data_IF_121267766040
#
_entry.id   IF_121267766040
#
_cell.length_a   1.000
_cell.length_b   1.000
_cell.length_c   1.000
_cell.angle_alpha   90.00
_cell.angle_beta   90.00
_cell.angle_gamma   90.00
#
_symmetry.space_group_name_H-M   'P 1'
#
loop_
_entity.id
_entity.type
_entity.pdbx_description
1 polymer ?
#
# COMPACT_ATOMS: atom_id res chain seq x y z
N UNK A 1 -10.15 -14.11 15.30
CA UNK A 1 -11.27 -13.61 14.90
C UNK A 1 -11.72 -12.94 16.25
N UNK A 2 -11.74 -13.84 17.33
CA UNK A 2 -12.58 -13.88 18.68
C UNK A 2 -11.93 -12.58 19.29
N UNK A 3 -10.43 -12.20 19.02
CA UNK A 3 -10.11 -11.19 20.18
C UNK A 3 -10.29 -10.06 18.93
N UNK A 4 -10.30 -9.88 17.83
CA UNK A 4 -10.75 -9.04 17.45
C UNK A 4 -12.07 -8.25 17.32
N UNK A 5 -13.27 -8.78 17.39
CA UNK A 5 -14.96 -8.45 18.20
C UNK A 5 -13.89 -7.64 19.60
N UNK A 6 -13.26 -7.90 20.18
CA UNK A 6 -13.46 -7.45 21.45
C UNK A 6 -12.53 -6.37 21.45
N UNK A 7 -11.43 -6.00 21.03
CA UNK A 7 -10.81 -5.02 20.63
C UNK A 7 -11.79 -3.77 19.58
N UNK A 8 -12.60 -4.33 18.71
CA UNK A 8 -13.07 -3.16 18.19
C UNK A 8 -14.71 -2.47 19.29
N UNK A 9 -14.85 -3.26 20.37
CA UNK A 9 -16.41 -3.27 20.78
C UNK A 9 -16.41 -1.51 20.90
N UNK A 10 -15.22 -0.90 21.88
CA UNK A 10 -15.11 0.64 21.72
C UNK A 10 -15.97 1.19 20.79
N UNK A 11 -15.65 0.74 19.67
CA UNK A 11 -15.82 2.10 17.83
C UNK A 11 -17.48 1.20 17.59
N UNK A 12 -17.90 0.17 18.23
CA UNK A 12 -19.11 -0.23 18.27
C UNK A 12 -20.38 0.95 19.49
N UNK A 13 -19.96 0.64 20.58
CA UNK A 13 -20.66 1.23 21.04
C UNK A 13 -20.20 3.17 21.55
N UNK A 14 -19.25 3.56 21.60
CA UNK A 14 -18.86 4.98 21.58
C UNK A 14 -18.47 5.42 19.95
N UNK A 15 -18.47 5.04 19.12
CA UNK A 15 -18.55 5.09 17.76
C UNK A 15 -19.68 5.94 17.30
N UNK A 16 -19.46 7.42 16.66
CA UNK A 16 -20.36 8.34 15.96
C UNK A 16 -21.81 7.22 15.60
N UNK A 17 -21.43 6.47 14.62
CA UNK A 17 -22.11 5.94 13.65
C UNK A 17 -23.10 4.72 14.09
N UNK A 18 -22.13 3.72 15.49
CA UNK A 18 -23.10 2.24 15.27
C UNK A 18 -24.04 2.79 16.37
N UNK A 19 -23.46 3.26 17.78
CA UNK A 19 -23.54 3.69 19.37
C UNK A 19 -24.49 2.40 20.10
N UNK A 20 -24.00 1.16 19.63
CA UNK A 20 -24.17 0.08 20.29
C UNK A 20 -24.31 -0.10 21.91
N UNK A 21 -25.82 -0.40 22.42
CA UNK A 21 -25.49 -0.88 23.74
C UNK A 21 -24.90 -1.87 24.09
N UNK A 22 -23.98 -2.25 25.64
CA UNK A 22 -23.08 -3.17 25.96
C UNK A 22 -23.83 -4.24 26.36
N UNK A 23 -23.08 -5.29 25.26
CA UNK A 23 -23.91 -6.45 24.83
C UNK A 23 -24.75 -6.91 23.56
N UNK A 24 -25.49 -5.97 23.17
CA UNK A 24 -26.04 -5.82 22.19
C UNK A 24 -25.25 -6.40 20.63
N UNK A 25 -25.71 -7.00 20.12
CA UNK A 25 -25.33 -7.65 18.64
C UNK A 25 -24.89 -7.10 17.50
N UNK A 26 -23.69 -7.02 16.76
CA UNK A 26 -23.24 -6.16 15.55
C UNK A 26 -24.72 -6.30 14.19
N UNK A 27 -25.16 -7.88 14.23
CA UNK A 27 -25.88 -7.99 13.36
C UNK A 27 -26.59 -7.39 12.33
N UNK A 28 -27.22 -6.39 13.01
CA UNK A 28 -28.35 -5.24 12.43
C UNK A 28 -27.34 -4.07 11.61
N UNK A 29 -25.93 -4.21 12.08
CA UNK A 29 -25.04 -3.17 11.06
C UNK A 29 -24.28 -3.73 10.00
N UNK A 30 -24.76 -5.24 10.11
CA UNK A 30 -24.12 -6.04 8.81
C UNK A 30 -24.91 -5.83 7.95
N UNK A 31 -26.32 -6.31 8.26
CA UNK A 31 -27.71 -6.87 7.50
C UNK A 31 -27.60 -5.54 6.56
N UNK A 32 -28.76 -6.02 5.19
CA UNK A 32 -29.21 -4.97 4.41
C UNK A 32 -28.06 -4.07 3.85
N UNK A 33 -26.74 -4.65 3.75
CA UNK A 33 -25.96 -3.22 3.10
C UNK A 33 -25.35 -2.31 3.76
N UNK A 34 -25.83 -1.99 5.36
CA UNK A 34 -25.39 -1.21 6.09
C UNK A 34 -24.08 -0.44 6.38
N UNK A 35 -23.27 -1.71 6.73
CA UNK A 35 -21.82 -1.83 6.39
C UNK A 35 -21.50 -3.15 5.57
N UNK A 36 -19.94 -3.06 4.87
CA UNK A 36 -19.53 -4.24 4.48
C UNK A 36 -18.14 -5.05 5.42
N UNK A 37 -18.28 -6.04 5.04
CA UNK A 37 -17.10 -7.41 5.23
C UNK A 37 -15.95 -7.16 4.22
N UNK A 38 -14.88 -6.12 4.18
CA UNK A 38 -13.84 -6.49 3.45
C UNK A 38 -12.99 -7.52 3.23
N UNK A 39 -12.80 -8.21 2.13
CA UNK A 39 -12.14 -8.94 1.84
C UNK A 39 -10.94 -8.38 1.24
N UNK A 40 -9.41 -8.28 2.13
CA UNK A 40 -8.39 -7.77 1.92
C UNK A 40 -7.73 -8.94 1.39
N UNK A 41 -6.81 -8.10 0.44
CA UNK A 41 -5.45 -9.23 -0.14
C UNK A 41 -4.20 -8.08 -0.27
N UNK A 42 -2.89 -9.31 -0.49
CA UNK A 42 -2.04 -8.74 -0.47
C UNK A 42 -0.82 -9.63 -1.27
N UNK A 43 0.01 -9.26 -1.90
CA UNK A 43 1.22 -10.18 -2.67
C UNK A 43 0.76 -10.82 -3.83
N UNK A 44 -0.11 -9.78 -4.79
CA UNK A 44 -0.54 -10.31 -5.84
C UNK A 44 0.82 -10.60 -7.01
N UNK A 45 1.68 -9.62 -7.03
CA UNK A 45 3.18 -9.40 -7.53
C UNK A 45 3.91 -10.87 -7.36
N UNK A 46 3.99 -10.85 -5.66
CA UNK A 46 4.75 -12.20 -5.67
C UNK A 46 4.19 -13.43 -5.60
N UNK A 47 3.09 -13.81 -6.03
CA UNK A 47 1.93 -14.80 -6.14
C UNK A 47 2.44 -14.69 -7.96
N UNK A 48 2.58 -14.00 -8.38
CA UNK A 48 2.71 -14.14 -9.83
C UNK A 48 4.45 -14.70 -10.20
N UNK A 49 5.23 -13.93 -9.52
CA UNK A 49 6.76 -14.18 -9.38
C UNK A 49 6.78 -15.85 -8.84
N UNK A 50 6.53 -16.02 -7.87
CA UNK A 50 6.03 -17.87 -7.32
C UNK A 50 5.44 -18.85 -8.56
N UNK A 51 4.49 -18.30 -9.30
CA UNK A 51 4.11 -18.99 -10.43
C UNK A 51 4.08 -18.95 -11.55
N UNK A 52 4.99 -17.80 -12.18
CA UNK A 52 5.43 -17.46 -13.61
C UNK A 52 6.64 -17.34 -13.50
N UNK A 53 7.48 -16.75 -12.53
CA UNK A 53 8.65 -15.80 -12.47
C UNK A 53 8.99 -14.26 -13.31
N UNK A 54 7.56 -13.90 -13.53
CA UNK A 54 7.35 -12.79 -13.99
C UNK A 54 6.53 -11.80 -13.26
N UNK A 55 6.17 -10.87 -12.98
CA UNK A 55 5.42 -9.63 -12.45
C UNK A 55 4.24 -9.58 -13.22
N UNK A 56 3.19 -9.01 -12.88
CA UNK A 56 1.95 -9.31 -13.05
C UNK A 56 2.01 -7.89 -14.02
N UNK A 57 2.57 -6.96 -14.36
CA UNK A 57 2.58 -5.79 -15.29
C UNK A 57 3.23 -6.92 -16.59
N UNK A 58 3.84 -8.13 -16.87
CA UNK A 58 3.81 -8.42 -17.91
C UNK A 58 2.39 -9.04 -18.51
N UNK A 59 2.26 -8.62 -19.92
CA UNK A 59 1.09 -9.13 -20.25
C UNK A 59 0.65 -10.41 -20.54
N UNK A 60 2.11 -11.48 -20.49
CA UNK A 60 1.71 -12.59 -20.89
C UNK A 60 0.79 -13.19 -18.97
N UNK A 61 1.04 -12.74 -18.19
CA UNK A 61 0.68 -13.08 -16.67
C UNK A 61 -0.68 -11.96 -16.03
N UNK A 62 -0.89 -10.75 -16.50
CA UNK A 62 -1.61 -10.28 -16.67
C UNK A 62 -3.18 -10.48 -16.34
N UNK A 63 -3.76 -11.22 -17.33
CA UNK A 63 -4.58 -12.30 -17.52
C UNK A 63 -4.89 -12.68 -16.51
N UNK A 64 -4.03 -13.79 -15.57
CA UNK A 64 -3.87 -14.28 -14.76
C UNK A 64 -4.03 -13.66 -13.11
N UNK A 65 -3.47 -12.09 -13.23
CA UNK A 65 -3.26 -11.45 -12.06
C UNK A 65 -5.15 -10.88 -11.91
N UNK A 66 -5.78 -10.37 -13.03
CA UNK A 66 -6.77 -9.97 -12.99
C UNK A 66 -7.76 -11.53 -12.91
N UNK A 67 -8.04 -12.92 -13.42
CA UNK A 67 -8.70 -13.91 -12.66
C UNK A 67 -8.78 -14.08 -11.72
N UNK A 68 -7.33 -14.03 -10.88
CA UNK A 68 -7.32 -14.00 -9.28
C UNK A 68 -8.46 -13.03 -8.50
N UNK A 69 -8.24 -12.22 -9.20
CA UNK A 69 -9.03 -10.70 -8.93
C UNK A 69 -10.60 -10.79 -8.70
N UNK A 70 -10.84 -11.12 -10.08
CA UNK A 70 -12.23 -11.67 -10.43
C UNK A 70 -12.80 -13.04 -9.57
N UNK A 71 -11.91 -13.42 -9.49
CA UNK A 71 -12.52 -14.88 -8.18
C UNK A 71 -12.78 -14.49 -6.89
N UNK A 72 -12.19 -13.68 -6.65
CA UNK A 72 -11.73 -13.09 -4.79
C UNK A 72 -13.66 -12.33 -5.15
N UNK A 73 -13.94 -11.48 -5.91
CA UNK A 73 -15.30 -10.86 -6.33
C UNK A 73 -16.29 -11.95 -6.42
N UNK A 74 -16.15 -12.68 -7.04
CA UNK A 74 -17.34 -13.88 -7.27
C UNK A 74 -17.59 -14.68 -6.12
N UNK A 75 -16.11 -14.73 -5.31
CA UNK A 75 -16.71 -15.31 -3.95
C UNK A 75 -17.32 -14.70 -3.22
N UNK A 76 -17.48 -13.13 -3.08
CA UNK A 76 -17.40 -12.26 -2.02
C UNK A 76 -18.97 -11.94 -2.93
N UNK A 77 -19.48 -12.70 -3.99
CA UNK A 77 -21.06 -12.52 -4.51
C UNK A 77 -21.65 -13.37 -3.95
N UNK A 78 -21.02 -14.59 -4.26
CA UNK A 78 -21.20 -15.92 -3.20
C UNK A 78 -21.74 -15.89 -1.78
N UNK A 79 -20.82 -15.05 -1.03
CA UNK A 79 -21.44 -15.24 0.64
C UNK A 79 -21.73 -14.18 0.57
N UNK A 80 -22.37 -12.93 -0.22
CA UNK A 80 -23.49 -11.93 -0.26
C UNK A 80 -24.99 -12.75 0.17
N UNK A 81 -24.37 -13.35 -1.27
CA UNK A 81 -26.09 -14.36 -1.86
C UNK A 81 -26.54 -15.38 -0.86
N UNK A 82 -25.48 -16.02 -0.41
CA UNK A 82 -25.75 -16.80 1.25
C UNK A 82 -26.45 -16.49 2.51
N UNK A 83 -25.81 -15.52 2.77
CA UNK A 83 -25.40 -15.13 4.04
C UNK A 83 -26.57 -13.59 4.67
N UNK A 84 -26.49 -13.33 3.06
CA UNK A 84 -27.29 -11.77 3.53
C UNK A 84 -26.68 -10.29 4.04
N UNK A 85 -25.17 -10.31 3.96
CA UNK A 85 -23.94 -9.76 4.55
C UNK A 85 -23.77 -9.07 2.89
N UNK A 86 -23.15 -7.85 3.42
CA UNK A 86 -22.27 -7.27 2.40
C UNK A 86 -20.87 -7.47 2.60
N UNK A 87 -20.23 -8.12 1.33
CA UNK A 87 -19.11 -8.43 1.31
C UNK A 87 -18.52 -7.84 -0.18
N UNK A 88 -16.97 -7.23 -0.01
CA UNK A 88 -16.64 -6.97 -1.00
C UNK A 88 -14.89 -6.76 -0.74
N UNK A 89 -14.37 -6.97 -2.26
CA UNK A 89 -12.94 -6.65 -2.33
C UNK A 89 -12.12 -5.76 -2.09
N UNK A 90 -11.28 -5.68 -1.31
CA UNK A 90 -10.70 -4.25 -0.53
C UNK A 90 -9.06 -4.18 -0.86
N UNK A 91 -8.69 -3.17 -1.97
CA UNK A 91 -6.94 -3.28 -2.38
C UNK A 91 -6.75 -2.08 -1.54
N UNK A 92 -6.56 -2.64 -0.25
CA UNK A 92 -6.12 -1.61 0.85
C UNK A 92 -4.79 -1.50 0.73
N UNK A 93 -4.03 -0.32 0.75
CA UNK A 93 -2.28 -0.62 1.35
C UNK A 93 -2.11 -1.37 2.82
N UNK A 94 -1.29 -2.13 3.46
CA UNK A 94 -1.67 -2.91 4.21
C UNK A 94 -0.25 -2.57 5.31
N UNK A 95 0.02 -1.75 6.69
CA UNK A 95 0.74 -1.39 7.11
C UNK A 95 1.81 -2.22 7.61
N UNK A 96 2.23 -2.97 9.10
CA UNK A 96 2.34 -3.68 9.42
C UNK A 96 2.48 -5.26 9.35
N UNK A 97 1.53 -5.80 8.11
CA UNK A 97 0.82 -7.04 7.94
C UNK A 97 1.94 -7.47 6.46
N UNK A 98 2.80 -6.13 5.59
CA UNK A 98 3.01 -6.83 5.08
C UNK A 98 4.51 -7.29 4.94
N UNK A 99 4.89 -6.65 6.07
CA UNK A 99 6.30 -7.24 6.89
C UNK A 99 5.90 -8.42 7.65
N UNK A 100 4.80 -8.47 8.34
CA UNK A 100 4.30 -9.84 9.52
C UNK A 100 4.27 -11.00 7.96
N UNK A 101 4.00 -10.90 6.88
CA UNK A 101 3.54 -12.21 6.19
C UNK A 101 4.87 -12.48 5.23
N UNK A 102 5.67 -11.29 5.07
CA UNK A 102 7.11 -11.42 4.44
C UNK A 102 7.35 -12.46 5.23
N UNK A 103 7.98 -12.07 6.81
CA UNK A 103 8.30 -12.91 7.73
C UNK A 103 7.90 -14.41 7.75
N UNK A 104 6.40 -14.17 7.92
CA UNK A 104 6.04 -15.89 8.15
C UNK A 104 6.10 -16.88 6.85
N UNK A 105 6.02 -16.42 5.68
CA UNK A 105 6.23 -16.76 4.39
C UNK A 105 7.95 -17.26 4.40
N UNK A 106 9.07 -16.27 4.17
CA UNK A 106 10.68 -16.73 4.61
C UNK A 106 10.86 -17.82 5.43
N UNK A 107 9.90 -17.88 6.82
CA UNK A 107 10.48 -18.99 7.52
C UNK A 107 9.50 -20.28 7.47
N UNK A 108 8.08 -20.24 6.64
CA UNK A 108 7.66 -21.43 6.39
C UNK A 108 8.44 -21.70 4.98
N UNK A 109 8.60 -20.87 3.66
CA UNK A 109 9.13 -21.56 2.83
C UNK A 109 10.93 -21.58 2.00
N UNK A 110 11.59 -20.70 3.31
CA UNK A 110 12.73 -20.04 3.10
C UNK A 110 12.83 -19.05 2.23
N UNK A 111 14.04 -18.37 2.06
CA UNK A 111 14.37 -17.52 0.83
C UNK A 111 13.99 -17.86 -0.56
N UNK A 112 13.17 -17.40 -0.86
CA UNK A 112 12.87 -17.25 -2.69
C UNK A 112 12.70 -16.09 -3.15
N UNK A 113 13.73 -16.03 -4.21
CA UNK A 113 13.95 -14.48 -4.75
C UNK A 113 12.76 -13.74 -5.95
N UNK A 114 12.39 -12.91 -5.35
CA UNK A 114 11.18 -11.63 -5.52
C UNK A 114 10.08 -12.74 -5.01
N UNK A 115 9.73 -13.02 -4.15
CA UNK A 115 8.61 -13.71 -3.46
C UNK A 115 9.04 -13.44 -1.98
N UNK A 116 10.22 -13.85 -0.99
CA UNK A 116 10.34 -14.23 0.25
C UNK A 116 11.73 -13.14 0.86
N UNK A 117 12.61 -12.84 -0.41
CA UNK A 117 13.66 -11.78 0.02
C UNK A 117 14.00 -10.97 0.50
N UNK A 118 13.06 -9.81 0.41
CA UNK A 118 12.50 -8.31 1.16
C UNK A 118 11.75 -8.85 2.46
N UNK A 119 11.93 -7.79 3.15
CA UNK A 119 11.46 -7.42 4.52
C UNK A 119 9.79 -7.34 4.44
N UNK A 120 8.90 -7.02 3.33
CA UNK A 120 7.83 -6.55 2.63
C UNK A 120 7.41 -7.71 1.72
N UNK A 121 5.99 -7.23 1.58
CA UNK A 121 5.11 -8.06 0.45
C UNK A 121 4.21 -6.42 -0.54
N UNK A 122 4.37 -6.68 -1.69
CA UNK A 122 3.71 -5.95 -2.19
C UNK A 122 2.32 -5.80 -1.93
N UNK A 123 1.82 -4.37 -1.58
CA UNK A 123 0.28 -4.28 -1.04
C UNK A 123 -0.48 -4.74 -2.63
N UNK A 124 -1.67 -5.25 -2.32
CA UNK A 124 -2.67 -5.79 -3.27
C UNK A 124 -2.09 -5.84 -4.18
N UNK A 125 -2.41 -4.54 -5.26
CA UNK A 125 -2.64 -5.03 -6.58
C UNK A 125 -1.32 -4.16 -7.55
N UNK A 126 -0.51 -3.22 -6.56
CA UNK A 126 -0.21 -2.34 -6.95
C UNK A 126 1.40 -3.08 -7.84
N UNK A 127 1.71 -2.53 -8.26
CA UNK A 127 3.08 -2.47 -9.10
C UNK A 127 3.87 -2.52 -8.07
N UNK A 128 5.04 -3.59 -7.73
CA UNK A 128 5.92 -3.69 -7.08
C UNK A 128 7.11 -2.04 -7.17
N UNK A 129 6.89 -1.87 -5.91
CA UNK A 129 7.73 -0.62 -5.68
C UNK A 129 9.60 0.08 -6.12
N UNK A 130 9.58 -1.42 -6.67
CA UNK A 130 10.98 -1.78 -7.54
C UNK A 130 10.76 -1.83 -8.59
N UNK A 131 9.82 -1.62 -9.20
CA UNK A 131 9.39 -1.86 -10.59
C UNK A 131 9.63 -0.12 -11.13
N UNK A 132 10.75 -0.31 -12.31
CA UNK A 132 11.21 0.68 -13.27
C UNK A 132 10.16 1.25 -13.71
N UNK A 133 8.75 2.10 -13.41
CA UNK A 133 7.54 2.06 -14.86
C UNK A 133 7.09 3.71 -14.28
N UNK A 134 6.48 4.55 -15.35
CA UNK A 134 6.33 5.80 -15.65
C UNK A 134 4.92 5.50 -15.35
N UNK A 135 4.75 7.21 -14.58
CA UNK A 135 3.05 7.39 -13.65
C UNK A 135 1.94 6.86 -15.00
N UNK A 136 2.18 7.09 -16.02
CA UNK A 136 0.99 6.75 -17.06
C UNK A 136 0.91 5.28 -17.21
N UNK A 137 1.67 4.42 -17.35
CA UNK A 137 1.48 3.10 -17.42
C UNK A 137 0.93 2.70 -16.14
N UNK A 138 1.79 3.05 -15.39
CA UNK A 138 1.55 2.42 -14.03
C UNK A 138 0.33 2.69 -13.43
N UNK A 139 -0.51 3.64 -13.87
CA UNK A 139 -1.91 3.99 -13.33
C UNK A 139 -2.84 3.27 -14.24
N UNK A 140 -2.55 3.53 -15.71
CA UNK A 140 -3.45 2.77 -16.94
C UNK A 140 -3.41 1.01 -16.43
N UNK A 141 -2.38 0.67 -16.09
CA UNK A 141 -2.37 -1.08 -15.66
C UNK A 141 -3.18 -0.98 -14.30
N UNK A 142 -3.08 -0.25 -13.26
CA UNK A 142 -3.62 -0.22 -12.04
C UNK A 142 -5.04 0.02 -12.23
N UNK A 143 -5.01 0.57 -12.55
CA UNK A 143 -6.71 1.16 -13.00
C UNK A 143 -7.88 0.15 -13.07
N UNK A 144 -7.11 -1.03 -13.98
CA UNK A 144 -8.10 -2.13 -14.08
C UNK A 144 -8.74 -3.29 -13.04
N UNK A 145 -7.30 -3.08 -11.99
CA UNK A 145 -7.29 -3.85 -10.32
C UNK A 145 -8.53 -2.82 -9.33
N UNK A 146 -8.38 -1.69 -9.69
CA UNK A 146 -8.98 -0.75 -8.97
C UNK A 146 -10.74 -1.20 -9.37
N UNK A 147 -11.17 -1.30 -10.44
CA UNK A 147 -12.36 -1.97 -10.93
C UNK A 147 -12.27 -3.07 -10.39
N UNK A 148 -11.81 -3.74 -9.95
CA UNK A 148 -11.86 -5.14 -9.41
C UNK A 148 -12.07 -5.10 -8.05
N UNK A 149 -11.83 -3.87 -7.41
CA UNK A 149 -11.51 -3.94 -5.67
C UNK A 149 -12.61 -2.78 -5.11
N UNK A 150 -14.19 -3.20 -5.28
CA UNK A 150 -15.32 -1.89 -5.17
C UNK A 150 -15.30 -1.44 -3.81
N UNK A 151 -14.69 -2.56 -3.02
CA UNK A 151 -14.60 -1.89 -1.33
C UNK A 151 -14.03 -0.98 -1.12
N UNK A 152 -12.56 -0.59 -2.16
CA UNK A 152 -11.81 0.52 -2.03
C UNK A 152 -10.66 0.33 -2.29
N UNK A 153 -9.99 1.26 -3.27
CA UNK A 153 -8.46 1.23 -4.07
C UNK A 153 -7.78 2.49 -3.79
N UNK A 154 -6.72 2.60 -3.73
CA UNK A 154 -5.94 3.56 -3.87
C UNK A 154 -4.39 3.22 -4.71
N UNK A 155 -3.97 4.22 -5.78
CA UNK A 155 -2.80 4.00 -6.34
C UNK A 155 -1.72 5.08 -5.86
N UNK A 156 -0.46 4.78 -5.98
CA UNK A 156 0.46 6.09 -5.72
C UNK A 156 1.47 6.49 -6.45
N UNK A 157 1.75 7.43 -6.86
CA UNK A 157 3.00 7.30 -7.87
C UNK A 157 4.18 8.46 -7.27
N UNK A 158 4.91 7.87 -6.96
CA UNK A 158 6.49 8.70 -5.85
C UNK A 158 7.00 9.70 -6.86
N UNK A 159 6.95 11.29 -6.37
CA UNK A 159 7.12 12.04 -7.31
C UNK A 159 8.24 12.81 -6.72
N UNK A 160 9.78 13.21 -7.26
CA UNK A 160 11.04 14.00 -6.79
C UNK A 160 9.90 15.41 -6.42
N UNK A 161 11.06 15.99 -6.40
CA UNK A 161 10.44 17.90 -5.98
C UNK A 161 10.06 18.36 -7.79
N UNK A 162 8.71 18.62 -7.59
CA UNK A 162 8.21 19.29 -8.69
C UNK A 162 7.83 19.93 -8.48
N UNK A 163 8.53 21.68 -8.11
CA UNK A 163 8.12 22.67 -7.76
C UNK A 163 8.81 23.40 -9.14
N UNK A 164 8.94 22.94 -9.61
CA UNK A 164 9.62 23.57 -10.90
C UNK A 164 9.08 22.77 -12.25
N UNK A 165 8.26 21.96 -12.20
CA UNK A 165 7.61 21.16 -13.09
C UNK A 165 6.03 20.81 -13.23
N UNK A 166 5.46 21.95 -12.75
CA UNK A 166 4.21 22.07 -12.47
C UNK A 166 3.31 21.50 -13.78
N UNK A 167 3.35 21.75 -14.66
CA UNK A 167 2.94 21.26 -15.72
C UNK A 167 2.68 19.45 -16.06
N UNK A 168 4.48 19.12 -15.81
CA UNK A 168 4.36 17.49 -15.09
C UNK A 168 3.03 16.67 -14.60
N UNK A 169 3.03 17.52 -13.10
CA UNK A 169 1.79 17.21 -12.15
C UNK A 169 0.55 17.26 -12.69
N UNK A 170 0.05 18.55 -13.64
CA UNK A 170 -1.38 18.45 -14.10
C UNK A 170 -1.63 17.26 -15.05
N UNK A 171 -0.48 17.32 -15.50
CA UNK A 171 -0.63 15.91 -16.69
C UNK A 171 -1.22 14.82 -16.16
N UNK A 172 -0.58 14.34 -15.18
CA UNK A 172 -0.53 13.32 -13.95
C UNK A 172 -1.55 13.38 -13.18
N UNK A 173 -2.16 14.81 -12.99
CA UNK A 173 -3.63 14.96 -12.44
C UNK A 173 -4.60 14.57 -13.41
N UNK A 174 -4.70 15.18 -14.27
CA UNK A 174 -5.36 15.05 -15.40
C UNK A 174 -6.17 13.50 -16.04
N UNK A 175 -4.61 12.74 -16.18
CA UNK A 175 -4.77 11.50 -16.43
C UNK A 175 -5.62 10.57 -14.98
N UNK A 176 -5.09 11.00 -13.67
CA UNK A 176 -6.38 10.37 -12.50
C UNK A 176 -7.51 10.76 -12.71
N UNK A 177 -8.28 11.94 -13.28
CA UNK A 177 -9.06 12.07 -13.45
C UNK A 177 -9.52 11.64 -14.36
N UNK A 178 -9.20 11.30 -15.65
CA UNK A 178 -9.91 10.67 -16.46
C UNK A 178 -9.94 9.13 -16.61
N UNK A 179 -8.99 8.42 -15.64
CA UNK A 179 -8.94 6.81 -15.76
C UNK A 179 -9.16 6.18 -14.60
N UNK A 180 -9.11 6.81 -13.26
CA UNK A 180 -8.12 6.01 -11.92
C UNK A 180 -9.24 6.67 -10.64
N UNK A 181 -9.76 5.70 -10.34
CA UNK A 181 -10.84 5.97 -9.21
C UNK A 181 -10.25 7.00 -8.12
N UNK A 182 -8.98 6.98 -7.52
CA UNK A 182 -8.06 7.16 -6.32
C UNK A 182 -6.78 6.99 -6.73
N UNK A 183 -6.20 8.36 -6.63
CA UNK A 183 -4.64 8.03 -6.60
C UNK A 183 -3.88 9.11 -5.38
N UNK A 184 -3.35 9.08 -5.53
CA UNK A 184 -1.98 10.12 -4.74
C UNK A 184 -0.86 10.39 -5.05
N UNK A 185 -0.34 11.57 -4.72
CA UNK A 185 0.67 11.91 -5.39
C UNK A 185 1.75 11.67 -3.84
N UNK A 186 3.01 10.97 -3.90
CA UNK A 186 3.89 10.86 -2.95
C UNK A 186 5.40 12.10 -3.06
N UNK A 187 5.50 12.93 -2.45
CA UNK A 187 6.64 13.65 -2.35
C UNK A 187 7.09 13.07 -1.15
N UNK A 188 9.20 13.27 -1.39
CA UNK A 188 9.54 13.58 0.04
C UNK A 188 10.07 14.67 0.59
N UNK A 189 9.30 15.20 1.56
CA UNK A 189 9.68 17.05 2.11
C UNK A 189 9.84 16.52 3.38
N UNK A 190 11.18 16.28 3.95
CA UNK A 190 11.74 16.08 5.60
C UNK A 190 12.87 17.36 5.31
N UNK A 191 13.25 17.48 7.11
CA UNK A 191 13.83 19.04 7.81
C UNK A 191 15.15 18.08 8.61
N UNK A 192 15.77 18.45 8.37
CA UNK A 192 17.02 18.54 9.80
C UNK A 192 17.24 19.26 10.28
N UNK A 193 16.63 18.97 11.94
CA UNK A 193 17.00 20.81 12.80
C UNK A 193 18.32 20.79 13.16
N UNK A 194 19.70 19.77 12.69
CA UNK A 194 20.92 20.00 13.50
C UNK A 194 21.38 20.79 12.41
N UNK A 195 21.07 20.77 10.81
CA UNK A 195 22.26 21.83 10.15
C UNK A 195 20.61 22.75 9.14
N UNK A 196 19.36 22.31 9.33
CA UNK A 196 18.59 22.82 8.52
C UNK A 196 18.18 22.41 7.12
N UNK A 197 18.55 21.46 6.65
CA UNK A 197 18.64 20.25 5.59
C UNK A 197 17.26 20.46 5.35
N UNK A 198 16.35 20.65 4.03
CA UNK A 198 15.25 20.76 3.65
C UNK A 198 15.61 19.72 2.42
N UNK A 199 14.85 18.69 2.54
CA UNK A 199 15.00 17.95 1.23
C UNK A 199 14.79 16.50 2.07
N UNK A 200 15.04 15.49 0.78
CA UNK A 200 15.08 13.90 1.03
C UNK A 200 16.38 13.91 2.55
N UNK A 201 15.48 13.18 3.70
CA UNK A 201 16.74 12.39 4.41
C UNK A 201 16.40 10.97 4.36
N UNK A 202 17.72 10.65 3.90
CA UNK A 202 18.18 9.04 3.57
C UNK A 202 18.10 8.12 4.19
N UNK A 203 17.65 6.75 3.38
CA UNK A 203 17.69 5.29 4.36
C UNK A 203 19.36 5.06 4.41
N UNK A 204 20.07 4.17 5.21
CA UNK A 204 21.18 4.18 4.70
C UNK A 204 21.29 2.61 5.49
N UNK A 205 22.24 1.70 5.32
CA UNK A 205 22.29 0.12 5.78
C UNK A 205 23.33 0.37 7.04
N UNK A 206 23.01 0.37 8.18
CA UNK A 206 24.62 0.25 9.52
C UNK A 206 24.53 -0.89 10.15
N UNK A 207 25.32 -1.66 10.25
CA UNK A 207 25.42 -3.11 10.97
C UNK A 207 24.30 -4.33 10.36
N UNK A 208 23.29 -4.05 9.14
CA UNK A 208 22.75 -4.52 8.92
C UNK A 208 21.39 -4.09 9.65
N UNK A 209 21.28 -3.04 9.83
CA UNK A 209 19.81 -2.20 9.89
C UNK A 209 19.73 -1.27 9.21
N UNK A 210 18.42 -0.62 8.67
CA UNK A 210 18.26 0.26 8.05
C UNK A 210 18.06 1.35 9.52
N UNK A 211 18.40 2.68 8.93
CA UNK A 211 18.99 3.64 9.69
C UNK A 211 18.50 4.92 9.07
N UNK A 212 17.73 6.18 9.30
CA UNK A 212 17.53 7.64 8.48
C UNK A 212 18.79 7.75 8.67
N UNK A 213 19.28 8.63 8.30
CA UNK A 213 20.64 9.86 8.20
C UNK A 213 20.35 11.08 7.12
N UNK A 214 20.48 12.30 7.77
CA UNK A 214 20.85 13.09 6.86
C UNK A 214 21.68 13.39 5.79
N UNK A 215 21.78 13.78 4.76
CA UNK A 215 22.45 13.67 3.68
C UNK A 215 23.81 14.70 3.69
N UNK A 216 23.29 15.85 4.68
CA UNK A 216 24.11 16.43 4.72
C UNK A 216 24.91 16.97 5.86
N UNK A 217 24.37 16.45 6.83
CA UNK A 217 25.64 16.40 8.42
C UNK A 217 25.54 15.20 8.44
N UNK A 218 25.10 13.78 8.25
CA UNK A 218 25.09 12.74 8.89
C UNK A 218 24.43 12.50 10.12
N UNK A 219 23.72 13.45 10.35
CA UNK A 219 23.04 13.02 11.85
C UNK A 219 21.98 12.01 11.47
N UNK A 220 21.69 11.28 12.76
CA UNK A 220 20.87 9.93 13.01
C UNK A 220 20.00 10.11 14.34
N UNK A 221 20.12 11.14 14.93
CA UNK A 221 18.76 11.66 15.76
C UNK A 221 17.26 11.63 15.43
N UNK A 222 17.07 10.41 15.34
CA UNK A 222 15.52 10.61 14.93
C UNK A 222 14.67 11.71 15.55
N UNK A 223 15.28 11.98 16.86
CA UNK A 223 14.60 13.62 17.88
C UNK A 223 14.37 14.48 17.06
N UNK A 224 15.66 14.55 16.03
CA UNK A 224 15.82 15.96 15.49
C UNK A 224 15.84 16.04 13.96
N UNK A 225 14.61 14.73 13.40
CA UNK A 225 14.48 14.98 12.38
C UNK A 225 12.81 15.01 12.17
N UNK A 226 12.36 15.67 11.00
CA UNK A 226 10.86 15.42 10.43
C UNK A 226 10.99 14.85 9.32
N UNK A 227 10.46 13.38 8.98
CA UNK A 227 10.33 12.75 8.36
C UNK A 227 8.97 12.21 7.86
N UNK A 228 8.27 12.65 6.78
CA UNK A 228 7.42 13.15 6.56
C UNK A 228 6.72 11.38 5.45
N UNK A 229 6.34 10.63 5.62
CA UNK A 229 6.52 9.56 4.32
C UNK A 229 5.06 8.66 4.46
N UNK A 230 4.27 8.66 3.26
CA UNK A 230 3.16 8.33 2.91
C UNK A 230 3.30 6.75 3.58
N UNK A 231 2.79 6.08 4.01
CA UNK A 231 2.99 4.66 4.61
C UNK A 231 2.11 3.64 4.36
N UNK A 232 0.34 3.74 4.50
CA UNK A 232 -0.45 2.67 4.08
C UNK A 232 -1.80 3.67 3.41
N UNK A 233 -2.46 4.49 3.97
CA UNK A 233 -3.99 5.28 3.62
C UNK A 233 -3.43 6.72 4.43
N UNK A 234 -2.38 7.10 4.45
CA UNK A 234 -2.06 8.55 5.56
C UNK A 234 -0.26 8.87 5.48
N UNK A 235 -0.34 9.70 5.65
CA UNK A 235 1.14 10.40 5.93
C UNK A 235 1.20 10.02 7.38
N UNK A 236 2.50 9.45 7.55
CA UNK A 236 3.20 9.15 9.25
C UNK A 236 4.22 9.79 9.39
N UNK A 237 4.76 10.63 10.54
CA UNK A 237 5.76 11.36 10.57
C UNK A 237 6.53 10.39 11.30
N UNK A 238 6.37 9.74 11.98
CA UNK A 238 7.00 8.10 12.67
C UNK A 238 7.96 7.25 11.69
N UNK A 239 8.99 7.08 12.86
CA UNK A 239 9.72 5.86 12.27
C UNK A 239 9.29 4.27 12.11
N UNK A 240 9.54 3.82 11.15
CA UNK A 240 8.39 2.19 11.01
C UNK A 240 9.39 1.17 11.25
N UNK A 241 9.39 -0.01 10.90
CA UNK A 241 9.20 -0.99 11.21
C UNK A 241 10.63 -1.13 9.90
N UNK A 242 11.54 -2.24 10.58
CA UNK A 242 12.66 -2.39 9.40
C UNK A 242 11.72 -2.78 7.30
N UNK A 243 10.48 -3.71 7.52
CA UNK A 243 10.32 -3.77 6.67
C UNK A 243 9.73 -2.77 5.57
N UNK A 244 9.05 -1.78 6.55
CA UNK A 244 8.28 -0.80 5.94
C UNK A 244 9.41 -0.09 5.82
N UNK A 245 10.18 0.35 6.42
CA UNK A 245 11.84 1.12 6.09
C UNK A 245 12.88 0.65 4.77
N UNK A 246 12.49 -0.54 4.53
CA UNK A 246 13.18 -1.06 3.21
C UNK A 246 12.00 -1.16 1.90
N UNK A 247 11.24 -1.09 2.21
CA UNK A 247 9.80 -0.48 1.36
C UNK A 247 10.02 0.71 0.78
N UNK A 248 9.98 1.53 1.90
CA UNK A 248 10.31 3.27 1.55
C UNK A 248 11.74 3.30 0.62
N UNK A 249 12.07 2.85 1.36
CA UNK A 249 14.03 2.99 0.56
C UNK A 249 13.65 2.48 -0.77
N UNK A 250 13.54 1.01 -0.87
CA UNK A 250 13.29 0.75 -2.42
C UNK A 250 12.17 1.28 -3.58
N UNK A 251 11.17 2.18 -3.18
CA UNK A 251 10.15 3.01 -4.00
C UNK A 251 11.11 3.65 -5.11
N UNK A 252 10.78 3.21 -6.22
CA UNK A 252 10.81 4.02 -7.41
C UNK A 252 10.19 5.38 -7.39
N UNK A 253 10.88 6.32 -7.95
CA UNK A 253 10.22 7.67 -8.18
C UNK A 253 9.75 7.69 -9.95
N UNK A 254 8.64 7.81 -9.83
CA UNK A 254 7.79 7.50 -11.07
C UNK A 254 7.98 9.04 -11.78
N UNK A 255 7.60 10.04 -11.08
CA UNK A 255 8.04 11.08 -11.76
C UNK A 255 8.80 12.35 -11.58
N UNK A 256 9.74 12.75 -12.37
CA UNK A 256 10.53 13.66 -11.79
C UNK A 256 11.80 13.15 -11.39
N UNK A 257 12.41 11.73 -11.89
CA UNK A 257 13.43 11.12 -12.28
C UNK A 257 14.20 11.02 -13.20
N UNK A 258 15.35 10.86 -13.01
CA UNK A 258 16.46 11.30 -14.24
C UNK A 258 15.46 9.79 -15.27
N UNK A 259 14.25 9.95 -15.66
CA UNK A 259 14.33 9.38 -16.57
C UNK A 259 14.85 9.09 -18.41
N UNK A 260 15.88 8.39 -18.17
CA UNK A 260 16.88 8.51 -19.47
C UNK A 260 15.79 6.97 -20.03
N UNK A 261 14.90 7.82 -21.24
CA UNK A 261 13.29 6.19 -21.80
C UNK A 261 15.09 6.23 -22.56
#
# INVERSE_FOLDING_TARGET
AASDVYKRQIHWQYGAIARLQKGEKIDKLLENGYSTISLGYAGLYECCMAMFGKSHTDPAVKTFALSVMQHLNDKCAEWKAKEHLGYSVYGTPMETTTYKFAKCLRNRFGVIKEVTDHDYITNSYHVNVREPIDPFTKLQFESEFQLLSPGGAISYIECADMTKNIDAVMAVIQFIYDNIMYAELNTKSDYCQVCGYDGEIKIVTDNGRLEWECPNCGNRDKTKMNVTRRTCGYLGSQFWNQGRTEEIKDRFIHLGGDFHG
#
